data_IF_326201162745
#
_entry.id   IF_326201162745
#
_cell.length_a   1.000
_cell.length_b   1.000
_cell.length_c   1.000
_cell.angle_alpha   90.00
_cell.angle_beta   90.00
_cell.angle_gamma   90.00
#
_symmetry.space_group_name_H-M   'P 1'
#
loop_
_entity.id
_entity.type
_entity.pdbx_description
1 polymer ?
#
# COMPACT_ATOMS: atom_id res chain seq x y z
N UNK A 1 -18.42 -20.10 -10.80
CA UNK A 1 -16.64 -20.77 -10.54
C UNK A 1 -15.95 -20.04 -11.68
N UNK A 2 -16.33 -20.16 -12.97
CA UNK A 2 -15.15 -19.55 -13.70
C UNK A 2 -14.96 -18.05 -14.11
N UNK A 3 -16.21 -17.14 -14.28
CA UNK A 3 -15.96 -15.89 -14.20
C UNK A 3 -15.00 -15.21 -13.32
N UNK A 4 -15.54 -15.99 -11.68
CA UNK A 4 -14.26 -15.22 -10.70
C UNK A 4 -12.64 -15.08 -11.05
N UNK A 5 -12.25 -16.43 -11.84
CA UNK A 5 -11.36 -16.90 -12.20
C UNK A 5 -10.49 -16.31 -13.38
N UNK A 6 -11.33 -15.90 -14.48
CA UNK A 6 -11.11 -15.27 -15.19
C UNK A 6 -10.83 -13.97 -14.97
N UNK A 7 -12.35 -13.00 -14.43
CA UNK A 7 -11.75 -11.57 -13.80
C UNK A 7 -10.41 -11.21 -13.38
N UNK A 8 -10.59 -12.48 -12.48
CA UNK A 8 -9.00 -12.05 -11.47
C UNK A 8 -7.90 -12.22 -12.43
N UNK A 9 -7.94 -13.09 -13.27
CA UNK A 9 -6.98 -13.61 -14.20
C UNK A 9 -6.44 -12.15 -15.43
N UNK A 10 -7.91 -11.22 -15.92
CA UNK A 10 -7.75 -9.94 -16.52
C UNK A 10 -7.50 -8.99 -15.42
N UNK A 11 -7.98 -8.93 -15.15
CA UNK A 11 -7.43 -7.63 -13.66
C UNK A 11 -5.98 -7.83 -13.48
N UNK A 12 -5.29 -9.19 -13.12
CA UNK A 12 -3.91 -9.80 -13.22
C UNK A 12 -2.96 -8.91 -14.14
N UNK A 13 -3.96 -9.41 -15.33
CA UNK A 13 -2.87 -9.23 -16.49
C UNK A 13 -3.04 -8.21 -16.73
N UNK A 14 -3.45 -7.44 -16.46
CA UNK A 14 -4.05 -5.65 -17.00
C UNK A 14 -3.06 -5.10 -15.65
N UNK A 15 -3.06 -5.24 -14.35
CA UNK A 15 -1.66 -4.80 -14.00
C UNK A 15 -0.29 -5.32 -14.01
N UNK A 16 -0.45 -6.85 -15.00
CA UNK A 16 0.92 -7.05 -15.34
C UNK A 16 1.14 -6.58 -16.96
N UNK A 17 0.94 -6.42 -16.97
CA UNK A 17 0.97 -5.62 -18.57
C UNK A 17 0.54 -3.80 -18.76
N UNK A 18 0.23 -3.22 -17.73
CA UNK A 18 0.35 -1.55 -17.61
C UNK A 18 2.21 -1.61 -16.69
N UNK A 19 3.65 -1.44 -18.16
CA UNK A 19 4.42 -0.72 -17.40
C UNK A 19 4.99 -0.72 -15.92
N UNK A 20 5.61 -1.56 -15.89
CA UNK A 20 7.00 -1.02 -14.69
C UNK A 20 6.69 -1.61 -13.48
N UNK A 21 6.42 -2.83 -13.54
CA UNK A 21 6.05 -3.67 -11.96
C UNK A 21 7.75 -4.27 -11.60
N UNK A 22 8.67 -4.17 -12.23
CA UNK A 22 9.80 -4.22 -12.22
C UNK A 22 10.56 -3.17 -11.67
N UNK A 23 10.04 -1.81 -11.79
CA UNK A 23 10.32 -0.77 -11.15
C UNK A 23 9.28 -0.59 -10.04
N UNK A 24 8.23 -0.56 -9.89
CA UNK A 24 7.28 -0.90 -8.56
C UNK A 24 7.86 -1.69 -7.40
N UNK A 25 8.46 -3.00 -7.70
CA UNK A 25 8.86 -3.92 -6.98
C UNK A 25 10.26 -3.38 -6.38
N UNK A 26 11.43 -3.07 -7.07
CA UNK A 26 12.85 -2.51 -6.27
C UNK A 26 12.24 -1.14 -5.71
N UNK A 27 11.10 -0.14 -6.29
CA UNK A 27 10.74 1.05 -5.11
C UNK A 27 10.24 0.47 -3.83
N UNK A 28 9.51 -0.64 -4.16
CA UNK A 28 8.60 -1.22 -2.53
C UNK A 28 9.87 -1.40 -1.54
N UNK A 29 10.91 -1.95 -2.39
CA UNK A 29 11.76 -2.77 -1.39
C UNK A 29 13.02 -1.64 -0.89
N UNK A 30 13.10 -1.35 -1.59
CA UNK A 30 14.23 0.48 -1.57
C UNK A 30 13.02 1.20 -0.43
N UNK A 31 12.26 1.58 -0.25
CA UNK A 31 11.33 2.68 0.48
C UNK A 31 11.30 1.63 1.93
N UNK A 32 11.33 0.26 2.03
CA UNK A 32 11.48 -0.61 3.08
C UNK A 32 12.58 -0.65 4.29
N UNK A 33 13.71 -0.61 3.28
CA UNK A 33 14.86 -0.84 3.88
C UNK A 33 15.50 1.00 4.35
N UNK A 34 14.86 1.74 3.43
CA UNK A 34 15.40 3.05 3.72
C UNK A 34 14.79 3.38 5.13
N UNK A 35 13.06 3.32 4.74
CA UNK A 35 12.21 3.46 6.32
C UNK A 35 12.65 3.02 7.32
N UNK A 36 13.00 1.59 7.22
CA UNK A 36 13.93 1.19 8.61
C UNK A 36 14.59 1.75 9.22
N UNK A 37 15.91 2.16 8.17
CA UNK A 37 16.96 2.44 8.51
C UNK A 37 16.84 3.80 9.32
N UNK A 38 15.70 4.67 8.34
CA UNK A 38 15.50 6.22 9.23
C UNK A 38 15.18 5.75 10.46
N UNK A 39 14.20 5.14 10.60
CA UNK A 39 13.09 4.90 11.84
C UNK A 39 14.46 4.56 13.06
N UNK A 40 15.11 2.95 12.84
CA UNK A 40 15.88 3.25 13.65
C UNK A 40 16.86 3.57 14.10
N UNK A 41 17.53 4.80 13.41
CA UNK A 41 18.66 6.02 12.98
C UNK A 41 17.68 6.90 14.06
N UNK A 42 16.70 7.84 14.00
CA UNK A 42 16.21 8.65 14.49
C UNK A 42 15.64 8.17 15.49
N UNK A 43 14.75 6.95 16.02
CA UNK A 43 14.30 6.51 17.22
C UNK A 43 15.22 5.65 18.46
N UNK A 44 16.28 4.95 17.30
CA UNK A 44 16.98 4.46 18.37
C UNK A 44 16.25 2.62 18.47
N UNK A 45 15.19 2.55 17.61
CA UNK A 45 14.48 1.30 18.01
C UNK A 45 14.90 0.26 17.42
N UNK A 46 14.39 -0.93 17.28
CA UNK A 46 14.98 -1.98 16.79
C UNK A 46 14.50 -2.23 15.59
N UNK A 47 15.39 -2.81 14.34
CA UNK A 47 15.01 -3.13 12.99
C UNK A 47 13.02 -3.84 12.84
N UNK A 48 12.91 -4.60 13.72
CA UNK A 48 11.96 -5.38 13.96
C UNK A 48 10.42 -4.20 13.89
N UNK A 49 10.94 -3.49 14.82
CA UNK A 49 9.91 -2.34 15.17
C UNK A 49 9.65 -1.63 14.27
N UNK A 50 10.66 -0.95 13.55
CA UNK A 50 11.20 -0.24 12.25
C UNK A 50 10.42 -0.40 11.64
N UNK A 51 10.23 -2.48 11.29
CA UNK A 51 10.02 -2.84 9.92
C UNK A 51 8.14 -2.87 10.40
N UNK A 52 7.81 -3.01 11.16
CA UNK A 52 6.46 -3.14 11.66
C UNK A 52 5.88 -1.59 11.47
N UNK A 53 6.44 -0.28 11.57
CA UNK A 53 5.74 0.73 11.27
C UNK A 53 6.12 1.26 9.94
N UNK A 54 6.83 0.95 9.48
CA UNK A 54 7.36 1.01 7.65
C UNK A 54 5.71 0.06 6.85
N UNK A 55 5.07 -0.74 7.47
CA UNK A 55 4.22 -1.70 6.94
C UNK A 55 2.75 -1.01 7.48
N UNK A 56 2.62 -0.78 8.91
CA UNK A 56 1.60 -0.96 9.46
C UNK A 56 1.09 1.03 9.10
N UNK A 57 1.67 1.61 9.54
CA UNK A 57 1.56 3.61 9.37
C UNK A 57 1.01 3.39 7.82
N UNK A 58 1.59 3.10 6.35
CA UNK A 58 0.69 3.31 5.03
C UNK A 58 -0.75 2.64 5.12
N UNK A 59 -0.95 1.38 5.99
CA UNK A 59 -1.59 0.69 5.85
C UNK A 59 -3.04 1.21 7.26
N UNK A 60 -2.95 1.82 7.84
CA UNK A 60 -3.59 2.24 8.90
C UNK A 60 -4.06 3.78 8.02
N UNK A 61 -3.02 4.61 7.46
CA UNK A 61 -3.28 5.71 6.73
C UNK A 61 -4.41 5.60 5.50
N UNK A 62 -4.04 4.62 4.83
CA UNK A 62 -4.67 3.91 3.84
C UNK A 62 -6.74 3.74 4.50
N UNK A 63 -6.38 2.84 5.73
CA UNK A 63 -7.90 2.55 6.49
C UNK A 63 -8.23 4.41 6.37
N UNK A 64 -7.37 5.50 7.20
CA UNK A 64 -7.91 6.55 7.35
C UNK A 64 -8.41 6.94 6.79
N UNK A 65 -8.05 7.15 5.13
CA UNK A 65 -8.23 7.70 3.67
C UNK A 65 -9.70 7.31 3.32
N UNK A 66 -9.76 5.87 3.08
CA UNK A 66 -10.95 5.54 3.03
C UNK A 66 -12.32 5.89 3.97
N UNK A 67 -12.01 6.26 5.12
CA UNK A 67 -13.10 6.43 6.01
C UNK A 67 -13.44 8.05 6.02
N UNK A 68 -12.52 9.02 5.58
CA UNK A 68 -12.63 10.17 5.37
C UNK A 68 -13.26 10.34 3.55
N UNK A 69 -12.66 9.52 2.84
CA UNK A 69 -13.00 9.61 1.56
C UNK A 69 -14.87 9.59 1.45
N UNK A 70 -15.36 7.89 2.52
CA UNK A 70 -16.72 7.40 2.81
C UNK A 70 -17.35 8.53 3.68
N UNK A 71 -16.93 9.44 4.47
CA UNK A 71 -17.95 10.28 5.04
C UNK A 71 -17.38 11.98 4.29
N UNK A 72 -16.78 12.34 3.66
CA UNK A 72 -16.78 13.35 2.62
C UNK A 72 -17.97 13.30 1.23
N UNK A 73 -17.72 11.71 0.55
CA UNK A 73 -18.53 11.22 -0.26
C UNK A 73 -20.24 11.72 0.37
N UNK A 74 -20.47 11.43 1.49
CA UNK A 74 -21.69 11.42 2.28
C UNK A 74 -21.88 12.44 2.33
N UNK A 75 -20.54 13.74 3.34
CA UNK A 75 -21.70 15.18 3.25
C UNK A 75 -21.71 15.70 1.97
N UNK A 76 -21.05 15.04 1.20
CA UNK A 76 -21.04 16.25 -0.71
C UNK A 76 -22.81 15.65 -0.90
N UNK A 77 -23.08 14.57 -0.67
CA UNK A 77 -24.21 14.46 -1.70
C UNK A 77 -24.20 13.88 -2.49
N UNK A 78 -22.97 13.25 -3.55
CA UNK A 78 -23.13 12.03 -4.02
C UNK A 78 -23.02 10.97 -3.63
N UNK A 79 -24.02 10.43 -3.94
CA UNK A 79 -24.54 8.85 -3.64
C UNK A 79 -23.74 8.54 -4.76
#
# INVERSE_FOLDING_TARGET
MTEFTHGIQGAVKKLLTGSSIGLAVVYTLGHIAIAMAVVSVMTGASLWEAGAVALIEPSINGVWFYALHKSYKKIKGYE
#
